data_IF_764815187837
#
_entry.id   IF_764815187837
#
_cell.length_a   1.000
_cell.length_b   1.000
_cell.length_c   1.000
_cell.angle_alpha   90.00
_cell.angle_beta   90.00
_cell.angle_gamma   90.00
#
_symmetry.space_group_name_H-M   'P 1'
#
loop_
_entity.id
_entity.type
_entity.pdbx_description
1 polymer ?
#
# COMPACT_ATOMS: atom_id res chain seq x y z
N UNK A 1 11.34 3.61 20.28
CA UNK A 1 11.08 5.27 20.65
C UNK A 1 9.26 5.03 21.65
N UNK A 2 8.96 5.29 23.01
CA UNK A 2 8.00 5.35 23.53
C UNK A 2 7.26 6.32 23.22
N UNK A 3 6.17 6.10 23.39
CA UNK A 3 4.74 7.02 22.55
C UNK A 3 5.02 8.52 23.28
N UNK A 4 4.99 8.92 24.57
CA UNK A 4 5.55 10.16 25.32
C UNK A 4 6.63 10.64 24.18
N UNK A 5 7.97 10.01 23.76
CA UNK A 5 8.59 10.67 23.15
C UNK A 5 8.19 10.87 21.34
N UNK A 6 7.59 10.21 20.88
CA UNK A 6 6.79 10.22 20.21
C UNK A 6 5.85 11.47 20.07
N UNK A 7 4.92 11.53 20.49
CA UNK A 7 4.11 12.76 20.54
C UNK A 7 5.15 14.21 21.33
N UNK A 8 5.95 14.41 21.72
CA UNK A 8 7.06 15.35 21.67
C UNK A 8 8.30 14.96 20.66
N UNK A 9 8.22 14.33 19.28
CA UNK A 9 8.76 14.61 18.42
C UNK A 9 7.65 14.80 17.25
N UNK A 10 6.44 14.60 17.26
CA UNK A 10 5.71 14.93 16.82
C UNK A 10 5.09 16.48 16.80
N UNK A 11 4.63 16.68 17.71
CA UNK A 11 4.58 18.00 17.83
C UNK A 11 6.30 19.11 18.16
N UNK A 12 7.16 19.02 18.33
CA UNK A 12 8.38 19.55 17.44
C UNK A 12 8.53 19.23 15.81
N UNK A 13 7.94 18.55 15.32
CA UNK A 13 7.88 18.38 13.69
C UNK A 13 6.96 19.47 13.06
N UNK A 14 5.34 19.55 13.95
CA UNK A 14 4.35 20.31 13.51
C UNK A 14 5.07 21.84 13.66
N UNK A 15 5.84 21.99 14.69
CA UNK A 15 6.36 23.51 14.67
C UNK A 15 7.38 24.05 14.00
N UNK A 16 7.73 23.02 12.68
CA UNK A 16 8.79 23.12 11.74
C UNK A 16 8.14 23.60 10.13
N UNK A 17 6.50 23.62 10.31
CA UNK A 17 6.05 24.23 9.10
C UNK A 17 5.85 23.28 8.11
N UNK A 18 6.57 24.46 6.73
CA UNK A 18 6.76 23.02 5.46
C UNK A 18 8.04 23.26 5.74
N UNK A 19 8.28 21.44 5.66
CA UNK A 19 9.79 21.21 5.04
C UNK A 19 10.04 20.83 4.14
N UNK A 20 11.02 20.97 3.11
CA UNK A 20 11.64 20.58 1.89
C UNK A 20 11.53 18.75 1.59
N UNK A 21 11.09 18.20 0.84
CA UNK A 21 11.84 16.66 0.53
C UNK A 21 12.33 16.85 -0.15
N UNK A 22 13.16 15.68 -0.05
CA UNK A 22 14.84 15.89 -0.78
C UNK A 22 14.20 14.46 -1.94
N UNK A 23 13.29 13.92 -1.68
CA UNK A 23 13.00 13.10 -2.90
C UNK A 23 11.74 13.34 -3.44
N UNK A 24 12.14 13.47 -4.90
CA UNK A 24 10.53 13.84 -5.96
C UNK A 24 9.91 12.26 -6.05
N UNK A 25 8.36 12.97 -6.23
CA UNK A 25 7.14 12.22 -5.71
C UNK A 25 6.51 11.27 -4.66
N UNK A 26 5.94 10.32 -5.28
CA UNK A 26 5.08 9.54 -4.33
C UNK A 26 6.01 9.53 -3.03
N UNK A 27 6.97 8.71 -2.97
CA UNK A 27 7.63 8.76 -1.74
C UNK A 27 8.56 9.33 -0.54
N UNK A 28 8.24 11.03 -1.36
CA UNK A 28 8.67 11.89 -0.67
C UNK A 28 8.32 12.28 0.75
N UNK A 29 7.20 12.32 0.70
CA UNK A 29 6.38 12.44 2.19
C UNK A 29 6.71 11.40 3.07
N UNK A 30 7.14 9.78 2.68
CA UNK A 30 7.33 9.21 3.71
C UNK A 30 8.57 9.35 4.62
N UNK A 31 9.51 9.27 3.51
CA UNK A 31 11.30 9.21 3.68
C UNK A 31 11.21 10.41 4.35
N UNK A 32 10.64 12.01 4.09
CA UNK A 32 10.92 12.96 4.67
C UNK A 32 10.25 12.61 6.26
N UNK A 33 9.23 11.90 6.50
CA UNK A 33 8.54 11.99 8.12
C UNK A 33 9.33 10.83 8.84
N UNK A 34 10.27 9.89 8.17
CA UNK A 34 11.01 8.39 9.14
C UNK A 34 12.50 10.08 9.38
N UNK A 35 12.88 10.22 8.22
CA UNK A 35 13.97 11.58 8.66
C UNK A 35 13.56 12.18 9.81
N UNK A 36 12.36 12.93 10.26
CA UNK A 36 12.56 14.27 10.81
C UNK A 36 12.44 13.49 12.19
N UNK A 37 11.58 12.28 12.20
CA UNK A 37 11.53 11.22 13.50
C UNK A 37 12.50 10.40 14.13
N UNK A 38 13.28 10.54 13.25
CA UNK A 38 14.62 9.83 12.78
C UNK A 38 14.53 8.60 13.73
N UNK A 39 14.39 7.94 12.46
CA UNK A 39 13.49 6.43 12.09
C UNK A 39 14.62 6.29 10.51
N UNK A 40 15.30 5.61 10.80
CA UNK A 40 16.20 4.79 9.59
C UNK A 40 15.57 3.92 8.80
N UNK A 41 15.86 4.25 7.55
CA UNK A 41 15.04 3.26 6.83
C UNK A 41 15.70 1.68 6.93
N UNK A 42 14.78 0.95 6.73
CA UNK A 42 15.37 -0.44 6.80
C UNK A 42 14.53 -1.46 5.90
N UNK A 43 15.38 -2.81 5.33
CA UNK A 43 14.70 -3.35 4.33
C UNK A 43 14.03 -4.18 5.42
N UNK A 44 14.00 -4.52 6.22
CA UNK A 44 13.20 -5.58 7.13
C UNK A 44 11.63 -5.26 7.06
N UNK A 45 10.99 -6.54 7.04
CA UNK A 45 9.22 -6.87 7.13
C UNK A 45 8.61 -6.52 8.18
N UNK A 46 9.49 -5.49 8.87
CA UNK A 46 8.91 -5.33 10.30
C UNK A 46 8.00 -3.92 10.63
N UNK A 47 7.36 -3.98 11.41
CA UNK A 47 6.99 -2.33 11.99
C UNK A 47 8.00 -1.17 12.04
N UNK A 48 8.06 -0.27 12.03
CA UNK A 48 8.84 1.03 11.91
C UNK A 48 9.02 1.13 13.17
N UNK A 49 8.06 1.65 14.02
CA UNK A 49 8.96 2.12 15.03
C UNK A 49 8.97 1.14 16.29
N UNK A 50 10.12 0.74 16.74
CA UNK A 50 10.36 -0.72 17.74
C UNK A 50 9.84 -2.08 17.16
N UNK A 51 9.49 -1.92 16.22
CA UNK A 51 9.15 -3.20 15.62
C UNK A 51 7.62 -3.35 15.71
N UNK A 52 6.92 -2.55 16.09
CA UNK A 52 5.43 -2.78 16.85
C UNK A 52 4.60 -1.57 16.10
N UNK A 53 5.03 -0.80 15.85
CA UNK A 53 4.11 0.35 15.00
C UNK A 53 4.59 0.35 13.62
N UNK A 54 3.97 0.29 12.77
CA UNK A 54 4.09 0.79 11.51
C UNK A 54 3.64 2.37 11.48
N UNK A 55 4.24 2.81 10.37
CA UNK A 55 3.83 4.59 10.05
C UNK A 55 3.71 4.86 9.20
N UNK A 56 2.87 5.58 8.70
CA UNK A 56 2.62 6.41 7.34
C UNK A 56 2.23 7.72 7.18
N UNK A 57 2.80 8.43 6.21
CA UNK A 57 2.68 9.79 6.02
C UNK A 57 1.75 9.79 4.73
N UNK A 58 0.92 10.51 5.15
CA UNK A 58 0.08 10.89 3.96
C UNK A 58 -0.63 12.37 3.66
N UNK A 59 -0.52 12.39 2.06
CA UNK A 59 -1.03 14.15 1.65
C UNK A 59 -2.07 14.42 2.21
N UNK A 60 -2.61 15.68 2.86
CA UNK A 60 -4.10 16.00 2.68
C UNK A 60 -4.94 15.87 1.81
N UNK A 61 -6.32 15.76 1.52
CA UNK A 61 -6.98 15.60 0.41
C UNK A 61 -7.04 14.56 -0.84
N UNK A 62 -5.60 14.00 -0.49
CA UNK A 62 -5.59 13.03 -1.51
C UNK A 62 -6.29 12.17 -1.49
N UNK A 63 -6.88 11.15 -2.51
CA UNK A 63 -7.30 9.79 -2.58
C UNK A 63 -6.42 8.51 -3.43
N UNK A 64 -5.15 8.99 -2.73
CA UNK A 64 -4.06 7.99 -3.46
C UNK A 64 -4.17 6.80 -2.73
N UNK A 65 -3.46 5.42 -3.24
CA UNK A 65 -3.59 4.14 -2.87
C UNK A 65 -2.65 4.15 -2.15
N UNK A 66 -2.33 3.78 -0.59
CA UNK A 66 -1.13 3.26 0.02
C UNK A 66 -1.30 1.74 0.23
N UNK A 67 0.13 1.45 0.00
CA UNK A 67 0.60 0.02 0.02
C UNK A 67 0.35 -0.13 2.07
N UNK A 68 -0.80 -1.37 1.95
CA UNK A 68 -0.33 -1.95 3.17
C UNK A 68 0.86 -3.50 3.42
N UNK A 69 0.19 -4.09 2.53
CA UNK A 69 1.83 -4.82 2.57
C UNK A 69 1.56 -5.87 1.16
N UNK A 70 2.72 -6.55 0.89
CA UNK A 70 2.97 -6.98 -0.84
C UNK A 70 2.76 -8.79 -0.17
N UNK A 71 2.47 -9.37 -1.03
CA UNK A 71 2.50 -11.00 -1.00
C UNK A 71 2.01 -11.89 -2.64
N UNK A 72 2.82 -12.72 -2.25
CA UNK A 72 3.26 -13.21 -3.13
C UNK A 72 3.12 -14.67 -3.55
N UNK A 73 3.89 -15.19 -2.28
CA UNK A 73 4.19 -16.84 -2.26
C UNK A 73 3.46 -17.50 -2.67
N UNK A 74 3.33 -18.75 -3.29
CA UNK A 74 2.40 -19.53 -3.90
C UNK A 74 1.17 -19.38 -4.35
N UNK A 75 1.09 -18.01 -4.93
CA UNK A 75 -0.67 -17.42 -5.27
C UNK A 75 -0.70 -17.72 -6.83
N UNK A 76 0.45 -17.32 -7.63
CA UNK A 76 0.21 -17.53 -9.13
C UNK A 76 -0.04 -18.95 -9.24
N UNK A 77 -0.99 -18.99 -10.27
CA UNK A 77 -1.42 -20.69 -10.99
C UNK A 77 -0.79 -20.55 -12.11
N UNK A 78 -0.26 -19.55 -12.57
CA UNK A 78 0.12 -19.24 -14.13
C UNK A 78 1.17 -18.54 -14.33
N UNK A 79 2.50 -19.02 -15.14
CA UNK A 79 3.85 -18.72 -15.46
C UNK A 79 3.86 -16.88 -15.00
N UNK A 80 4.28 -16.14 -14.86
CA UNK A 80 4.15 -14.79 -14.81
C UNK A 80 4.79 -13.96 -15.83
N UNK A 81 5.55 -14.39 -17.14
CA UNK A 81 6.36 -14.15 -17.75
C UNK A 81 4.95 -14.27 -19.11
N UNK A 82 4.18 -15.18 -19.00
CA UNK A 82 3.20 -15.30 -20.11
C UNK A 82 2.11 -14.45 -19.84
N UNK A 83 1.68 -14.26 -18.95
CA UNK A 83 0.64 -13.18 -18.76
C UNK A 83 1.35 -11.60 -18.84
N UNK A 84 2.53 -11.52 -18.37
CA UNK A 84 3.25 -10.27 -19.42
C UNK A 84 3.22 -10.02 -20.55
N UNK A 85 3.54 -10.80 -21.28
CA UNK A 85 3.92 -10.76 -22.47
C UNK A 85 2.15 -10.99 -23.30
N UNK A 86 1.47 -11.56 -22.70
CA UNK A 86 0.05 -11.49 -23.25
C UNK A 86 -0.68 -10.24 -22.60
N UNK A 87 -0.31 -9.51 -21.88
CA UNK A 87 -1.45 -9.10 -21.31
C UNK A 87 -0.73 -7.63 -20.69
N UNK A 88 0.55 -7.65 -20.73
CA UNK A 88 1.11 -6.53 -20.14
C UNK A 88 1.61 -5.27 -21.43
N UNK A 89 2.40 -4.19 -21.33
CA UNK A 89 2.54 -3.11 -22.10
C UNK A 89 3.53 -2.59 -21.80
N UNK A 90 4.23 -1.64 -22.83
CA UNK A 90 5.22 -0.74 -22.77
C UNK A 90 5.31 0.14 -22.20
N UNK A 91 6.04 0.03 -21.09
CA UNK A 91 6.07 0.94 -20.11
C UNK A 91 6.87 2.16 -20.45
N UNK A 92 7.23 3.29 -19.81
CA UNK A 92 7.95 4.41 -20.13
C UNK A 92 9.64 4.63 -20.26
N UNK A 93 9.67 3.35 -19.75
CA UNK A 93 10.98 2.73 -20.18
C UNK A 93 11.51 1.52 -20.91
N UNK A 94 10.33 1.69 -22.00
CA UNK A 94 10.24 0.94 -22.79
C UNK A 94 10.18 -1.05 -22.17
N UNK A 95 10.40 -1.03 -21.32
CA UNK A 95 10.19 -2.61 -20.54
C UNK A 95 8.86 -3.31 -21.20
N UNK A 96 8.69 -4.13 -21.21
CA UNK A 96 7.47 -5.42 -21.37
C UNK A 96 6.53 -5.33 -19.85
N UNK A 97 6.05 -4.74 -19.44
CA UNK A 97 5.59 -4.87 -17.86
C UNK A 97 3.95 -4.78 -17.94
N UNK A 98 3.61 -5.25 -16.36
CA UNK A 98 2.38 -5.45 -16.15
C UNK A 98 2.09 -4.87 -14.47
N UNK A 99 2.25 -3.27 -14.97
CA UNK A 99 1.88 -2.59 -13.94
C UNK A 99 0.14 -2.11 -13.64
N UNK A 100 -0.46 -2.76 -12.95
CA UNK A 100 -1.92 -2.60 -12.63
C UNK A 100 -2.87 -2.57 -11.62
N UNK A 101 -3.83 -1.86 -11.43
CA UNK A 101 -4.43 -2.00 -10.22
C UNK A 101 -5.45 -2.70 -10.81
N UNK A 102 -6.36 -3.35 -9.53
CA UNK A 102 -6.93 -4.39 -10.02
C UNK A 102 -8.31 -4.58 -8.86
N UNK A 103 -8.90 -4.24 -8.68
CA UNK A 103 -10.28 -4.14 -7.78
C UNK A 103 -11.23 -5.49 -8.39
N UNK A 104 -12.85 -5.73 -7.33
CA UNK A 104 -13.49 -6.22 -7.88
C UNK A 104 -14.96 -5.80 -8.26
N UNK A 105 -14.63 -4.26 -8.58
CA UNK A 105 -15.71 -3.52 -8.90
C UNK A 105 -16.18 -3.81 -11.10
N UNK A 106 -14.62 -3.24 -11.19
CA UNK A 106 -14.75 -3.39 -12.70
C UNK A 106 -13.54 -4.01 -13.60
N UNK A 107 -13.33 -4.77 -14.76
CA UNK A 107 -12.34 -4.78 -15.12
C UNK A 107 -11.19 -3.65 -15.56
N UNK A 108 -10.06 -3.52 -15.14
CA UNK A 108 -9.21 -2.49 -15.50
C UNK A 108 -9.38 -2.97 -16.99
N UNK A 109 -7.81 -1.65 -17.64
CA UNK A 109 -7.85 -1.60 -18.80
C UNK A 109 -7.31 -3.00 -19.73
N UNK A 110 -6.29 -3.69 -19.19
CA UNK A 110 -5.99 -5.14 -19.61
C UNK A 110 -7.09 -6.19 -19.47
N UNK A 111 -8.29 -5.71 -18.83
CA UNK A 111 -9.58 -6.98 -18.36
C UNK A 111 -9.09 -7.33 -17.39
N UNK A 112 -8.12 -7.12 -16.28
CA UNK A 112 -8.35 -8.00 -15.12
C UNK A 112 -9.09 -7.34 -13.66
N UNK A 113 -9.67 -8.73 -12.94
CA UNK A 113 -10.71 -8.14 -11.86
C UNK A 113 -10.28 -9.28 -10.81
N UNK A 114 -10.70 -8.51 -9.77
CA UNK A 114 -10.71 -9.65 -8.46
C UNK A 114 -12.25 -10.50 -8.50
N UNK A 115 -12.24 -11.75 -7.78
CA UNK A 115 -13.70 -12.39 -7.33
C UNK A 115 -13.48 -13.05 -6.71
N UNK A 116 -14.67 -12.76 -5.17
CA UNK A 116 -14.11 -13.19 -4.02
C UNK A 116 -14.75 -14.75 -4.13
N UNK A 117 -14.52 -16.11 -4.03
CA UNK A 117 -15.23 -17.00 -3.96
C UNK A 117 -15.11 -17.48 -2.29
N UNK A 118 -15.90 -17.33 -1.47
CA UNK A 118 -16.32 -17.25 -0.42
C UNK A 118 -16.68 -18.85 0.37
N UNK A 119 -17.13 -19.50 -0.34
CA UNK A 119 -16.86 -21.36 -0.12
C UNK A 119 -14.92 -21.87 -0.01
N UNK A 120 -14.72 -21.47 -1.15
CA UNK A 120 -13.31 -21.39 -0.68
C UNK A 120 -12.24 -20.62 0.32
N UNK A 121 -12.69 -19.41 0.68
CA UNK A 121 -12.14 -18.59 1.13
C UNK A 121 -10.72 -17.92 0.48
N UNK A 122 -10.90 -17.71 -1.20
CA UNK A 122 -10.29 -17.09 -1.47
C UNK A 122 -10.56 -15.98 -2.23
N UNK A 123 -9.81 -14.75 -2.71
CA UNK A 123 -9.42 -13.98 -3.53
C UNK A 123 -9.06 -14.52 -5.12
N UNK A 124 -9.81 -14.30 -6.22
CA UNK A 124 -9.15 -14.45 -7.41
C UNK A 124 -8.78 -13.73 -8.68
N UNK A 125 -7.66 -13.49 -9.23
CA UNK A 125 -7.48 -12.73 -10.33
C UNK A 125 -8.18 -13.39 -11.34
N UNK A 126 -9.09 -12.82 -11.97
CA UNK A 126 -9.39 -13.06 -13.38
C UNK A 126 -9.18 -12.29 -14.15
N UNK A 127 -9.50 -12.11 -15.43
CA UNK A 127 -9.53 -11.75 -16.58
C UNK A 127 -10.73 -11.94 -17.80
N UNK A 128 -11.27 -10.76 -17.92
CA UNK A 128 -12.76 -10.74 -18.86
C UNK A 128 -12.70 -11.62 -20.41
N UNK A 129 -11.09 -11.89 -20.75
CA UNK A 129 -10.91 -12.51 -22.13
C UNK A 129 -10.74 -14.01 -21.67
N UNK A 130 -10.49 -14.41 -20.46
CA UNK A 130 -10.19 -15.79 -19.66
C UNK A 130 -11.15 -16.53 -18.40
N UNK A 131 -12.89 -16.18 -18.88
CA UNK A 131 -13.72 -16.48 -17.50
C UNK A 131 -13.65 -17.26 -16.56
N UNK A 132 -12.69 -18.89 -17.38
CA UNK A 132 -12.73 -19.90 -16.84
C UNK A 132 -11.75 -19.83 -16.02
N UNK A 133 -10.54 -19.46 -16.33
CA UNK A 133 -8.94 -19.14 -15.92
C UNK A 133 -9.00 -18.50 -14.82
N UNK A 134 -8.34 -18.90 -13.86
CA UNK A 134 -7.90 -18.12 -12.21
C UNK A 134 -6.45 -18.14 -12.45
N UNK A 135 -5.74 -16.28 -12.35
CA UNK A 135 -4.26 -16.45 -13.29
C UNK A 135 -3.93 -16.58 -11.04
N UNK A 136 -4.48 -16.11 -10.32
CA UNK A 136 -3.95 -16.21 -8.86
C UNK A 136 -5.05 -16.39 -7.87
N UNK A 137 -4.50 -17.17 -6.77
CA UNK A 137 -5.51 -16.71 -5.78
C UNK A 137 -5.18 -16.83 -4.58
N UNK A 138 -5.32 -16.29 -3.48
CA UNK A 138 -5.02 -15.23 -2.63
C UNK A 138 -6.37 -16.09 -1.25
N UNK A 139 -5.60 -16.82 -0.59
CA UNK A 139 -6.35 -17.10 0.44
C UNK A 139 -6.75 -16.22 2.13
N UNK A 140 -7.95 -15.90 2.34
CA UNK A 140 -8.70 -14.90 2.88
C UNK A 140 -7.96 -14.98 4.15
N UNK A 141 -7.62 -16.11 4.88
CA UNK A 141 -7.12 -16.05 6.12
C UNK A 141 -5.43 -15.68 6.27
N UNK A 142 -4.96 -15.88 4.86
CA UNK A 142 -3.61 -15.93 4.47
C UNK A 142 -3.08 -14.46 4.70
N UNK A 143 -4.49 -13.81 3.92
CA UNK A 143 -3.84 -11.78 3.21
C UNK A 143 -4.54 -11.20 4.86
N UNK A 144 -5.50 -11.97 5.52
CA UNK A 144 -6.14 -11.05 6.68
C UNK A 144 -4.52 -11.33 7.71
N UNK A 145 -4.10 -12.07 8.02
CA UNK A 145 -3.00 -12.73 8.94
C UNK A 145 -1.86 -11.88 8.40
N UNK A 146 -1.45 -11.59 7.29
CA UNK A 146 -0.47 -10.61 6.82
C UNK A 146 -1.04 -9.39 7.04
N UNK A 147 -1.97 -8.68 7.06
CA UNK A 147 -2.58 -7.40 7.42
C UNK A 147 -2.27 -7.47 8.83
N UNK A 148 -3.22 -8.07 9.64
CA UNK A 148 -3.11 -8.40 11.12
C UNK A 148 -1.64 -7.89 11.71
N UNK A 149 -0.56 -8.87 11.05
CA UNK A 149 0.96 -8.76 11.55
C UNK A 149 1.28 -7.45 11.23
N UNK A 150 1.16 -6.55 10.21
CA UNK A 150 2.33 -5.82 9.70
C UNK A 150 1.42 -4.96 10.13
N UNK A 151 0.23 -4.74 10.22
CA UNK A 151 -0.66 -3.26 10.11
C UNK A 151 -1.42 -3.34 11.59
N UNK A 152 -0.60 -4.24 12.98
CA UNK A 152 -1.67 -4.39 14.09
C UNK A 152 -1.82 -2.78 14.58
N UNK A 153 -0.62 -2.21 14.66
CA UNK A 153 -0.91 -0.53 15.00
C UNK A 153 0.01 0.44 14.05
N UNK A 154 -0.61 1.28 13.62
CA UNK A 154 -0.45 2.05 12.76
C UNK A 154 -0.38 3.92 13.24
N UNK A 155 0.54 4.59 13.16
CA UNK A 155 0.80 6.09 13.26
C UNK A 155 0.58 6.34 11.71
N UNK A 156 -0.49 6.94 11.59
CA UNK A 156 -1.00 7.66 10.19
C UNK A 156 -0.26 9.22 10.63
N UNK A 157 0.47 9.92 10.14
CA UNK A 157 0.83 11.49 10.37
C UNK A 157 0.49 11.84 8.79
N UNK A 158 -0.93 13.02 8.61
CA UNK A 158 -1.33 13.67 7.56
C UNK A 158 -0.19 14.81 7.61
N UNK A 159 -0.24 15.46 6.09
CA UNK A 159 0.60 16.41 6.07
C UNK A 159 -0.09 17.76 4.84
N UNK A 160 -0.59 18.39 5.13
CA UNK A 160 -0.20 19.77 3.63
C UNK A 160 0.38 19.58 3.19
N UNK A 161 0.44 20.18 1.86
CA UNK A 161 1.95 19.94 0.97
C UNK A 161 1.46 21.32 -0.21
N UNK A 162 2.88 21.54 -0.77
CA UNK A 162 2.65 23.01 -1.73
C UNK A 162 4.07 22.63 -2.76
N UNK A 163 4.12 23.18 -3.79
CA UNK A 163 4.78 22.84 -4.58
C UNK A 163 5.45 24.42 -5.50
N UNK A 164 6.95 24.75 -4.87
CA UNK A 164 7.52 26.28 -4.88
C UNK A 164 8.41 25.22 -5.88
N UNK A 165 8.68 26.41 -7.12
CA UNK A 165 10.15 26.82 -7.79
C UNK A 165 10.58 24.55 -8.11
N UNK A 166 9.62 23.80 -8.28
CA UNK A 166 9.39 22.33 -8.63
C UNK A 166 9.72 21.28 -7.70
N UNK A 167 10.44 22.01 -6.01
CA UNK A 167 10.28 20.97 -5.13
C UNK A 167 9.20 21.23 -4.06
N UNK A 168 8.65 20.51 -3.41
CA UNK A 168 7.38 19.83 -2.80
C UNK A 168 7.61 20.24 -1.50
N UNK A 169 6.85 21.01 -0.63
CA UNK A 169 7.18 21.06 0.73
C UNK A 169 5.58 20.14 1.45
N UNK A 170 6.15 19.57 2.84
CA UNK A 170 4.91 19.28 4.04
C UNK A 170 5.11 19.87 4.97
N UNK A 171 4.27 20.39 5.52
CA UNK A 171 3.54 20.64 6.96
C UNK A 171 2.34 19.65 7.58
N UNK A 172 3.63 18.60 8.70
CA UNK A 172 2.81 17.67 9.34
C UNK A 172 2.35 17.93 10.27
N UNK A 173 0.90 18.46 10.77
CA UNK A 173 0.07 19.06 11.27
C UNK A 173 -0.59 17.81 12.10
N UNK A 174 -1.30 16.98 11.90
CA UNK A 174 -2.27 16.20 12.69
C UNK A 174 -1.67 14.29 12.42
N UNK A 175 -1.94 14.33 13.41
CA UNK A 175 -1.79 12.39 13.52
C UNK A 175 -2.54 11.74 14.44
N UNK A 176 -2.65 10.39 14.06
CA UNK A 176 -3.75 9.28 14.93
C UNK A 176 -2.95 8.04 15.06
N UNK A 177 -2.86 7.53 16.15
CA UNK A 177 -2.74 6.04 16.54
C UNK A 177 -3.78 5.80 15.79
N UNK A 178 -3.68 4.41 15.19
CA UNK A 178 -4.97 3.54 14.47
C UNK A 178 -4.55 2.25 15.56
N UNK A 179 -5.45 1.41 15.88
CA UNK A 179 -5.19 0.84 16.95
C UNK A 179 -6.51 -0.80 16.78
N UNK A 180 -6.01 -1.76 16.96
CA UNK A 180 -6.81 -2.95 17.12
C UNK A 180 -7.25 -3.12 15.43
N UNK A 181 -6.90 -3.47 14.29
CA UNK A 181 -7.26 -3.90 13.36
C UNK A 181 -8.21 -5.07 13.35
N UNK A 182 -9.15 -5.34 12.39
CA UNK A 182 -9.70 -6.68 12.59
C UNK A 182 -10.05 -7.25 10.80
N UNK A 183 -9.65 -8.68 10.88
CA UNK A 183 -10.08 -9.23 9.72
C UNK A 183 -11.37 -9.08 9.39
N UNK A 184 -12.36 -8.87 9.91
CA UNK A 184 -13.39 -8.45 9.41
C UNK A 184 -14.05 -6.97 8.41
N UNK A 185 -13.33 -5.98 9.72
CA UNK A 185 -13.19 -4.50 8.67
C UNK A 185 -12.40 -5.05 7.27
N UNK A 186 -10.83 -5.56 7.53
CA UNK A 186 -10.25 -5.89 6.03
C UNK A 186 -11.22 -6.52 4.95
N UNK A 187 -11.98 -7.88 5.54
CA UNK A 187 -12.32 -8.33 3.62
C UNK A 187 -13.61 -7.60 3.75
N UNK A 188 -14.14 -6.67 4.61
CA UNK A 188 -15.88 -5.91 4.25
C UNK A 188 -14.85 -4.79 3.33
N UNK A 189 -13.62 -3.96 3.38
CA UNK A 189 -13.47 -3.05 2.30
C UNK A 189 -13.20 -3.75 1.69
N UNK A 190 -12.73 -5.12 1.05
CA UNK A 190 -12.39 -5.93 -0.25
C UNK A 190 -13.60 -5.86 -0.96
N UNK A 191 -14.93 -6.78 0.03
CA UNK A 191 -16.32 -6.68 -0.84
C UNK A 191 -17.05 -5.38 -1.14
N UNK A 192 -16.01 -4.26 -0.39
CA UNK A 192 -16.88 -2.44 -0.70
C UNK A 192 -15.71 -2.73 -2.22
N UNK A 193 -14.66 -2.77 -2.91
CA UNK A 193 -13.79 -2.26 -3.83
C UNK A 193 -13.42 -1.02 -3.00
N UNK A 194 -13.06 -0.83 -1.57
CA UNK A 194 -11.87 0.04 -1.17
C UNK A 194 -10.70 -0.24 -0.75
N UNK A 195 -10.58 -1.96 -0.90
CA UNK A 195 -8.81 -2.55 -1.21
C UNK A 195 -8.64 -3.19 -2.21
N UNK A 196 -7.50 -2.76 -3.14
CA UNK A 196 -7.28 -3.09 -4.46
C UNK A 196 -5.97 -3.73 -4.31
N UNK A 197 -5.89 -4.62 -4.94
CA UNK A 197 -4.86 -5.24 -5.81
C UNK A 197 -3.95 -4.63 -6.46
N UNK A 198 -2.19 -4.30 -6.85
CA UNK A 198 -1.32 -3.72 -7.84
C UNK A 198 -0.81 -4.87 -7.99
N UNK A 199 -0.48 -5.24 -9.13
CA UNK A 199 0.44 -5.98 -10.09
C UNK A 199 1.32 -5.12 -10.77
N UNK A 200 2.54 -5.24 -9.90
CA UNK A 200 4.28 -5.05 -10.00
C UNK A 200 5.13 -5.64 -10.90
N UNK A 201 5.26 -5.91 -12.09
CA UNK A 201 5.85 -6.83 -12.93
C UNK A 201 6.26 -6.39 -14.20
N UNK A 202 7.21 -6.90 -14.72
CA UNK A 202 8.11 -6.21 -15.67
C UNK A 202 9.25 -7.60 -15.68
N UNK A 203 9.53 -7.52 -17.52
CA UNK A 203 10.66 -8.40 -18.16
C UNK A 203 12.17 -7.19 -17.92
N UNK A 204 12.93 -8.01 -16.88
CA UNK A 204 14.09 -7.51 -17.59
C UNK A 204 15.20 -7.50 -18.56
N UNK A 205 15.90 -7.04 -19.16
CA UNK A 205 16.76 -7.34 -20.42
C UNK A 205 17.06 -8.94 -20.43
N UNK A 206 17.51 -9.59 -19.12
CA UNK A 206 18.03 -10.89 -19.25
C UNK A 206 16.41 -11.89 -19.45
N UNK A 207 15.48 -11.33 -19.89
CA UNK A 207 13.95 -11.95 -20.58
C UNK A 207 13.20 -13.06 -18.83
N UNK A 208 13.88 -12.68 -17.21
CA UNK A 208 13.62 -13.06 -16.19
C UNK A 208 12.58 -12.18 -16.32
N UNK A 209 11.45 -12.49 -14.85
CA UNK A 209 10.85 -11.73 -14.30
C UNK A 209 11.18 -11.35 -12.87
N UNK A 210 10.97 -9.88 -13.13
CA UNK A 210 10.67 -8.67 -11.63
C UNK A 210 9.54 -8.73 -11.60
N UNK A 211 9.17 -9.26 -10.14
CA UNK A 211 7.90 -9.05 -9.37
C UNK A 211 8.68 -8.28 -8.34
N UNK A 212 7.95 -6.71 -7.90
CA UNK A 212 7.69 -6.13 -6.79
C UNK A 212 7.44 -6.58 -5.97
N UNK A 213 6.66 -7.76 -5.74
CA UNK A 213 5.45 -8.03 -5.10
C UNK A 213 4.04 -7.50 -5.19
N UNK A 214 3.19 -8.53 -5.59
CA UNK A 214 1.15 -7.69 -5.55
C UNK A 214 1.72 -7.05 -4.34
N UNK A 215 1.10 -5.66 -4.59
CA UNK A 215 0.54 -4.97 -2.86
C UNK A 215 -0.74 -4.90 -3.16
N UNK A 216 -0.67 -5.15 -1.55
CA UNK A 216 -2.61 -4.66 -1.17
C UNK A 216 -2.98 -3.78 -0.60
N UNK A 217 -3.55 -2.67 -1.96
CA UNK A 217 -3.28 -1.15 -1.59
C UNK A 217 -5.14 -0.66 -1.01
N UNK A 218 -5.21 0.60 -0.62
CA UNK A 218 -6.41 1.30 0.02
C UNK A 218 -6.04 2.47 -0.22
N UNK A 219 -7.40 3.12 -0.90
CA UNK A 219 -7.27 4.31 -0.20
C UNK A 219 -7.19 5.02 1.10
N UNK A 220 -6.03 6.16 1.13
CA UNK A 220 -6.11 6.78 2.16
C UNK A 220 -6.94 7.27 2.98
N UNK A 221 -8.05 7.62 2.60
CA UNK A 221 -9.39 7.79 3.07
C UNK A 221 -9.87 6.76 3.76
N UNK A 222 -10.02 6.10 3.51
CA UNK A 222 -10.43 4.43 3.93
C UNK A 222 -9.93 3.84 4.76
N UNK A 223 -8.12 4.19 5.20
CA UNK A 223 -7.32 3.50 6.09
C UNK A 223 -7.63 3.31 7.46
N UNK A 224 -8.49 4.29 7.98
CA UNK A 224 -9.02 4.71 9.09
C UNK A 224 -10.36 3.27 9.41
N UNK A 225 -10.95 2.82 8.10
CA UNK A 225 -11.85 2.05 8.67
C UNK A 225 -11.52 0.76 8.53
N UNK A 226 -10.37 0.11 8.28
CA UNK A 226 -9.74 -0.98 8.80
C UNK A 226 -9.44 -1.14 10.25
N UNK A 227 -9.52 -0.20 11.67
CA UNK A 227 -9.20 0.24 12.92
C UNK A 227 -10.52 0.47 13.44
N UNK A 228 -10.56 -0.77 14.79
CA UNK A 228 -11.51 -0.46 15.83
C UNK A 228 -10.97 0.89 16.87
N UNK A 229 -10.17 1.64 16.77
CA UNK A 229 -9.97 2.07 17.78
C UNK A 229 -8.95 3.38 16.82
N UNK A 230 -8.97 4.62 17.09
CA UNK A 230 -8.31 5.70 16.68
C UNK A 230 -8.09 6.89 17.75
N UNK A 231 -6.97 6.87 17.97
CA UNK A 231 -6.58 7.91 19.17
C UNK A 231 -5.52 9.04 18.43
N UNK A 232 -6.12 10.65 18.50
CA UNK A 232 -5.73 11.73 17.87
C UNK A 232 -4.24 11.81 18.88
N UNK A 233 -3.19 12.02 18.55
CA UNK A 233 -1.72 12.64 18.80
C UNK A 233 -1.44 13.92 18.67
N UNK A 234 -1.77 14.51 17.52
CA UNK A 234 -1.84 15.90 16.90
C UNK A 234 -3.24 16.35 16.29
#
# INVERSE_FOLDING_TARGET
MRLIELVKRLQELKKKEFIETSRRGPTGIGHLLEKELGISETNIAIPDIGGRVEMKGTRRNVSSLITLFTFNKAVWKINQKEIINKYGYKDDQGRQALYNIVSNKTPNSQGFYLESDQKRHLIILKNKKEKNKSFSEWSTYVIAGKFMSKMDRLLLVLADNKIINDKEYFHFDEAYLLENPTPENFLKAFAKSELMIDLRMHLKSSGGVRNHGTAFRISEKNLMLLYAKKRRLL
#
